data_IF_332286338528
#
_entry.id   IF_332286338528
#
_cell.length_a   1.000
_cell.length_b   1.000
_cell.length_c   1.000
_cell.angle_alpha   90.00
_cell.angle_beta   90.00
_cell.angle_gamma   90.00
#
_symmetry.space_group_name_H-M   'P 1'
#
loop_
_entity.id
_entity.type
_entity.pdbx_description
1 polymer ?
#
# COMPACT_ATOMS: atom_id res chain seq x y z
N UNK A 1 -16.74 -17.92 1.61
CA UNK A 1 -15.30 -18.01 0.72
C UNK A 1 -14.18 -17.24 0.82
N UNK A 2 -13.14 -18.05 1.23
CA UNK A 2 -11.44 -17.75 1.52
C UNK A 2 -11.02 -16.62 0.18
N UNK A 3 -10.86 -15.41 0.44
CA UNK A 3 -10.08 -14.67 -0.70
C UNK A 3 -8.47 -15.27 -0.67
N UNK A 4 -7.75 -15.17 -1.63
CA UNK A 4 -6.30 -15.60 -1.78
C UNK A 4 -5.38 -14.12 -1.00
N UNK A 5 -5.89 -13.09 -1.12
CA UNK A 5 -5.71 -11.98 -0.06
C UNK A 5 -5.28 -12.44 1.14
N UNK A 6 -6.52 -12.38 1.94
CA UNK A 6 -6.52 -12.89 3.25
C UNK A 6 -5.38 -13.75 3.52
N UNK A 7 -5.22 -14.82 3.00
CA UNK A 7 -4.55 -15.80 2.99
C UNK A 7 -3.54 -15.48 3.45
N UNK A 8 -2.88 -15.26 1.71
CA UNK A 8 -1.50 -14.64 1.55
C UNK A 8 -0.96 -13.34 2.98
N UNK A 9 -1.63 -12.47 3.58
CA UNK A 9 -1.11 -11.31 4.15
C UNK A 9 -1.30 -12.25 5.70
N UNK A 10 -2.59 -13.21 6.25
CA UNK A 10 -2.12 -13.88 7.59
C UNK A 10 -0.77 -14.88 6.84
N UNK A 11 -0.38 -15.64 5.85
CA UNK A 11 1.00 -16.09 6.21
C UNK A 11 2.12 -15.41 5.85
N UNK A 12 2.12 -14.11 5.57
CA UNK A 12 3.30 -12.79 5.59
C UNK A 12 3.34 -12.58 6.94
N UNK A 13 2.08 -12.55 7.37
CA UNK A 13 2.13 -12.04 9.01
C UNK A 13 2.76 -12.67 9.78
N UNK A 14 2.35 -13.86 9.97
CA UNK A 14 2.85 -14.93 10.64
C UNK A 14 4.35 -15.67 10.58
N UNK A 15 4.78 -15.50 9.14
CA UNK A 15 5.99 -16.30 9.00
C UNK A 15 6.97 -15.73 8.63
N UNK A 16 7.19 -14.41 7.98
CA UNK A 16 8.11 -13.56 7.89
C UNK A 16 8.34 -12.12 8.78
N UNK A 17 9.33 -11.96 9.05
CA UNK A 17 10.02 -10.84 9.78
C UNK A 17 9.66 -9.77 9.25
N UNK A 18 8.72 -8.36 9.64
CA UNK A 18 8.32 -7.35 9.55
C UNK A 18 9.30 -6.45 8.44
N UNK A 19 10.66 -6.84 8.74
CA UNK A 19 11.49 -6.19 7.46
C UNK A 19 12.06 -7.13 6.33
N UNK A 20 11.59 -8.02 6.73
CA UNK A 20 11.46 -8.29 5.16
C UNK A 20 10.04 -8.24 3.82
N UNK A 21 9.32 -7.97 4.24
CA UNK A 21 7.70 -7.48 3.43
C UNK A 21 8.04 -5.43 3.57
N UNK A 22 8.00 -5.26 2.19
CA UNK A 22 8.23 -3.63 1.86
C UNK A 22 6.99 -3.29 1.36
N UNK A 23 6.38 -1.99 1.73
CA UNK A 23 5.80 -1.14 1.42
C UNK A 23 6.27 0.14 0.20
N UNK A 24 5.98 -0.20 -1.08
CA UNK A 24 6.31 0.63 -2.06
C UNK A 24 5.15 2.13 -1.93
N UNK A 25 5.36 2.93 -1.10
CA UNK A 25 5.24 4.09 -0.80
C UNK A 25 5.97 4.84 -2.15
N UNK A 26 6.44 4.99 -3.10
CA UNK A 26 7.40 5.40 -4.33
C UNK A 26 6.66 5.41 -5.55
N UNK A 27 5.65 3.90 -5.33
CA UNK A 27 5.00 3.61 -6.51
C UNK A 27 3.46 3.58 -6.64
N UNK A 28 3.11 4.72 -7.70
CA UNK A 28 1.70 4.66 -8.28
C UNK A 28 0.98 3.33 -8.92
N UNK A 29 -0.13 3.38 -7.83
CA UNK A 29 -0.96 1.92 -8.30
C UNK A 29 -2.60 2.46 -8.37
N UNK A 30 -3.12 2.20 -9.67
CA UNK A 30 -4.37 1.72 -9.48
C UNK A 30 -5.24 0.49 -9.39
N UNK A 31 -6.29 -0.29 -8.71
CA UNK A 31 -7.24 -0.64 -8.74
C UNK A 31 -9.19 -0.27 -8.61
N UNK A 32 -9.75 -0.66 -9.65
CA UNK A 32 -11.14 -0.07 -9.18
C UNK A 32 -11.08 -0.25 -7.62
N UNK A 33 -12.11 1.23 -7.32
CA UNK A 33 -12.27 1.70 -5.92
C UNK A 33 -11.28 1.98 -5.15
N UNK A 34 -9.85 1.48 -5.44
CA UNK A 34 -8.73 1.74 -5.08
C UNK A 34 -8.02 2.46 -5.33
N UNK A 35 -6.92 3.44 -5.21
CA UNK A 35 -5.83 4.15 -6.10
C UNK A 35 -4.77 4.58 -4.92
N UNK A 36 -3.39 3.85 -4.94
CA UNK A 36 -2.51 4.86 -3.95
C UNK A 36 -1.43 5.84 -5.16
N UNK A 37 -1.33 7.06 -4.74
CA UNK A 37 -0.54 7.79 -5.13
C UNK A 37 0.42 8.48 -4.45
N UNK A 38 1.57 8.44 -4.46
CA UNK A 38 2.63 8.64 -3.80
C UNK A 38 2.69 9.86 -3.53
N UNK A 39 2.96 11.04 -1.90
CA UNK A 39 3.64 12.18 -2.03
C UNK A 39 4.82 12.91 -3.22
N UNK A 40 4.55 13.61 -3.72
CA UNK A 40 5.87 14.27 -4.30
C UNK A 40 5.82 13.58 -5.75
N UNK A 41 4.53 12.94 -6.06
CA UNK A 41 4.94 12.46 -7.18
C UNK A 41 4.74 12.74 -8.47
N UNK A 42 4.56 14.42 -8.78
CA UNK A 42 5.56 15.23 -9.87
C UNK A 42 6.77 14.98 -9.50
N UNK A 43 7.50 15.03 -8.81
CA UNK A 43 8.70 15.44 -8.61
C UNK A 43 10.16 13.94 -8.53
N UNK A 44 8.87 12.60 -7.85
CA UNK A 44 9.57 11.86 -7.87
C UNK A 44 9.69 10.81 -8.58
N UNK A 45 8.77 10.40 -9.53
CA UNK A 45 8.16 9.94 -10.17
C UNK A 45 7.83 9.48 -11.59
N UNK A 46 7.58 10.58 -12.21
CA UNK A 46 6.66 11.25 -13.68
C UNK A 46 5.31 10.38 -13.31
N UNK A 47 4.76 10.52 -12.17
CA UNK A 47 3.34 9.60 -11.76
C UNK A 47 2.32 10.46 -12.84
N UNK A 48 1.31 10.09 -13.23
CA UNK A 48 0.12 9.98 -13.83
C UNK A 48 -1.06 10.75 -12.83
N UNK A 49 -1.26 9.79 -11.89
CA UNK A 49 -1.85 10.27 -10.56
C UNK A 49 -1.82 11.59 -10.46
N UNK A 50 -2.91 12.37 -8.99
CA UNK A 50 -2.77 13.02 -8.10
C UNK A 50 -2.80 12.60 -6.80
N UNK A 51 -2.16 13.13 -6.16
CA UNK A 51 -1.64 12.67 -5.06
C UNK A 51 -3.37 12.87 -3.75
N UNK A 52 -3.84 13.98 -4.22
CA UNK A 52 -5.21 14.10 -3.22
C UNK A 52 -6.38 12.96 -3.87
N UNK A 53 -5.84 12.31 -4.72
CA UNK A 53 -7.45 11.47 -5.87
C UNK A 53 -6.97 9.67 -4.87
N UNK A 54 -5.34 9.80 -4.29
CA UNK A 54 -5.50 8.49 -3.44
C UNK A 54 -6.19 8.31 -3.09
N UNK A 55 -6.82 6.97 -2.61
CA UNK A 55 -7.44 6.54 -1.51
C UNK A 55 -7.00 5.87 -0.73
N UNK A 56 -5.77 4.85 -1.17
CA UNK A 56 -5.08 4.45 -0.51
C UNK A 56 -4.70 4.52 0.85
N UNK A 57 -3.89 5.86 1.52
CA UNK A 57 -3.43 6.32 2.05
C UNK A 57 -4.68 6.71 3.13
N UNK A 58 -5.58 6.58 2.89
CA UNK A 58 -6.84 7.18 4.14
C UNK A 58 -7.25 6.03 4.75
N UNK A 59 -6.99 4.62 3.95
CA UNK A 59 -7.45 3.68 4.75
C UNK A 59 -6.22 3.48 5.97
N UNK A 60 -7.41 2.31 6.94
CA UNK A 60 -6.72 2.26 8.20
C UNK A 60 -5.57 1.41 8.25
N UNK A 61 -5.79 0.22 7.45
CA UNK A 61 -4.63 -1.03 7.30
C UNK A 61 -3.25 0.04 7.14
N UNK A 62 -3.19 0.77 5.95
CA UNK A 62 -2.12 1.08 5.14
C UNK A 62 -1.21 1.82 6.49
N UNK A 63 -2.37 2.99 7.09
CA UNK A 63 -1.99 3.50 8.09
C UNK A 63 -0.85 2.73 9.83
N UNK A 64 -1.67 1.63 10.19
CA UNK A 64 -1.43 0.47 11.17
C UNK A 64 0.36 0.06 10.34
N UNK A 65 0.03 -0.20 8.90
CA UNK A 65 1.22 -1.11 8.62
C UNK A 65 2.59 0.17 9.01
N UNK A 66 2.40 1.22 8.64
CA UNK A 66 3.82 2.13 8.85
C UNK A 66 3.73 2.22 10.73
N UNK A 67 2.63 2.24 11.82
CA UNK A 67 3.06 2.15 12.91
C UNK A 67 3.19 1.48 13.86
N UNK A 68 3.44 -0.32 13.04
CA UNK A 68 3.83 -1.12 13.82
C UNK A 68 5.35 -1.12 13.88
N UNK A 69 6.04 -1.32 14.85
CA UNK A 69 7.52 -1.66 14.78
C UNK A 69 7.98 -2.82 13.89
#
# INVERSE_FOLDING_TARGET
>A
RWGDAPVHSIAVSMFLPKSQVHYFDDIGYYHPAMSHCPDGSKERGKCVCDPKEGWANGFTCAKRWRQIS
#
